data_IF_285370191336
#
_entry.id   IF_285370191336
#
_cell.length_a   1.000
_cell.length_b   1.000
_cell.length_c   1.000
_cell.angle_alpha   90.00
_cell.angle_beta   90.00
_cell.angle_gamma   90.00
#
_symmetry.space_group_name_H-M   'P 1'
#
loop_
_entity.id
_entity.type
_entity.pdbx_description
1 polymer ?
#
# COMPACT_ATOMS: atom_id res chain seq x y z
N UNK A 1 -8.59 -4.20 -11.56
CA UNK A 1 -9.03 -4.46 -10.14
C UNK A 1 -8.00 -5.38 -9.81
N UNK A 2 -7.07 -5.09 -8.71
CA UNK A 2 -5.79 -5.76 -7.85
C UNK A 2 -6.55 -7.00 -7.09
N UNK A 3 -6.55 -8.54 -7.51
CA UNK A 3 -7.41 -9.08 -6.93
C UNK A 3 -6.05 -10.45 -6.34
N UNK A 4 -4.62 -9.69 -6.57
CA UNK A 4 -3.42 -10.58 -5.55
C UNK A 4 -2.20 -9.45 -5.16
N UNK A 5 -1.68 -9.53 -4.13
CA UNK A 5 -0.32 -8.88 -4.14
C UNK A 5 0.25 -9.71 -3.22
N UNK A 6 1.46 -9.01 -3.24
CA UNK A 6 2.51 -9.43 -1.43
C UNK A 6 2.10 -8.31 -0.30
N UNK A 7 1.88 -9.14 0.81
CA UNK A 7 2.08 -8.29 1.95
C UNK A 7 3.79 -8.29 1.91
N UNK A 8 4.31 -6.94 2.49
CA UNK A 8 5.28 -6.74 3.14
C UNK A 8 5.15 -6.23 4.16
N UNK A 9 5.77 -6.02 5.38
CA UNK A 9 6.52 -5.21 6.67
C UNK A 9 6.29 -6.58 7.79
N UNK A 10 6.14 -5.66 9.14
CA UNK A 10 5.67 -4.69 9.82
C UNK A 10 7.70 -4.07 9.21
N UNK A 11 7.28 -2.65 8.48
CA UNK A 11 8.66 -1.96 8.03
C UNK A 11 8.95 -0.41 9.63
N UNK A 12 8.02 -0.32 10.05
CA UNK A 12 8.04 0.25 11.47
C UNK A 12 6.66 0.65 12.47
N UNK A 13 7.65 0.21 13.95
CA UNK A 13 7.02 -0.21 14.79
C UNK A 13 5.60 1.18 15.22
N UNK A 14 5.96 2.47 14.33
CA UNK A 14 4.76 3.52 14.79
C UNK A 14 5.16 4.40 13.32
N UNK A 15 3.62 4.32 13.45
CA UNK A 15 3.25 4.91 11.98
C UNK A 15 3.40 6.58 11.75
N UNK A 16 3.00 7.31 13.20
CA UNK A 16 2.60 8.48 13.06
C UNK A 16 4.40 9.23 13.29
N UNK A 17 5.29 8.43 13.64
CA UNK A 17 7.04 9.07 13.78
C UNK A 17 7.67 8.69 12.58
N UNK A 18 7.46 7.50 11.61
CA UNK A 18 8.40 7.21 10.63
C UNK A 18 7.37 6.90 9.37
N UNK A 19 6.16 7.36 9.61
CA UNK A 19 5.57 7.71 7.67
C UNK A 19 6.24 8.26 6.76
N UNK A 20 6.92 9.04 7.49
CA UNK A 20 7.49 10.31 6.22
C UNK A 20 9.02 9.28 5.43
N UNK A 21 9.23 8.44 6.53
CA UNK A 21 10.39 7.12 6.06
C UNK A 21 10.60 7.02 4.61
N UNK A 22 11.36 6.95 3.69
CA UNK A 22 10.88 5.85 2.84
C UNK A 22 11.61 4.35 2.95
N UNK A 23 10.94 3.70 2.56
CA UNK A 23 11.15 1.77 2.41
C UNK A 23 11.37 1.14 1.30
N UNK A 24 12.17 0.46 1.29
CA UNK A 24 12.39 -0.46 0.34
C UNK A 24 11.61 -0.77 -0.89
N UNK A 25 10.21 -0.77 -0.54
CA UNK A 25 9.19 -1.52 -1.45
C UNK A 25 8.93 0.04 -2.36
N UNK A 26 9.43 1.38 -1.93
CA UNK A 26 8.66 2.47 -2.57
C UNK A 26 10.01 2.77 -3.97
N UNK A 27 10.85 1.94 -3.69
CA UNK A 27 11.89 1.75 -4.64
C UNK A 27 11.78 0.62 -5.78
N UNK A 28 10.67 -0.23 -5.67
CA UNK A 28 10.66 -1.95 -6.23
C UNK A 28 11.06 -2.76 -5.14
N UNK A 29 11.61 -2.77 -4.01
CA UNK A 29 12.56 -4.06 -3.11
C UNK A 29 11.40 -4.19 -2.54
N UNK A 30 11.76 -5.64 -2.90
CA UNK A 30 10.35 -6.61 -2.20
C UNK A 30 11.74 -7.41 -0.98
N UNK A 31 11.32 -6.62 0.07
CA UNK A 31 12.05 -7.01 1.49
C UNK A 31 12.62 -6.28 2.50
N UNK A 32 13.49 -6.57 3.09
CA UNK A 32 14.17 -5.23 3.89
C UNK A 32 14.19 -6.12 5.87
N UNK A 33 15.04 -5.61 6.05
CA UNK A 33 15.19 -5.06 7.73
C UNK A 33 13.95 -4.54 8.46
N UNK A 34 13.02 -4.96 9.20
CA UNK A 34 11.73 -4.65 9.95
C UNK A 34 12.09 -4.79 11.84
N UNK A 35 10.89 -4.30 12.71
CA UNK A 35 11.34 -4.53 13.98
C UNK A 35 11.44 -5.68 14.21
N UNK A 36 10.69 -6.35 13.33
CA UNK A 36 10.99 -8.21 13.86
C UNK A 36 11.55 -9.14 12.79
N UNK A 37 12.69 -8.37 12.73
CA UNK A 37 13.55 -9.29 11.98
C UNK A 37 13.56 -8.86 10.39
N UNK A 38 14.06 -9.69 9.36
CA UNK A 38 13.84 -9.63 7.96
C UNK A 38 12.28 -10.20 7.58
N UNK A 39 12.52 -9.43 6.52
CA UNK A 39 11.03 -9.42 6.30
C UNK A 39 10.87 -9.87 4.96
N UNK A 40 10.27 -10.61 4.94
CA UNK A 40 9.38 -11.91 3.40
C UNK A 40 8.52 -11.77 3.03
N UNK A 41 8.00 -11.48 2.16
CA UNK A 41 6.87 -11.16 0.71
C UNK A 41 6.41 -11.82 1.39
N UNK A 42 4.76 -12.24 1.35
CA UNK A 42 4.09 -13.37 2.05
C UNK A 42 3.04 -12.65 0.67
N UNK A 43 2.49 -13.38 -0.14
CA UNK A 43 1.20 -13.68 -0.83
C UNK A 43 -0.45 -13.82 -0.42
N UNK A 44 -1.24 -12.42 -0.75
CA UNK A 44 -2.46 -12.35 -0.05
C UNK A 44 -3.26 -12.36 -1.61
N UNK A 45 -4.73 -12.96 -1.08
CA UNK A 45 -5.82 -12.83 -1.91
C UNK A 45 -6.95 -11.88 -1.82
N UNK A 46 -7.12 -10.70 -2.75
CA UNK A 46 -8.53 -10.24 -2.05
C UNK A 46 -9.21 -10.61 -3.26
N UNK A 47 -9.90 -11.26 -3.60
CA UNK A 47 -10.82 -11.54 -4.69
C UNK A 47 -11.99 -10.49 -4.87
N UNK A 48 -12.28 -9.46 -3.63
CA UNK A 48 -12.88 -8.12 -3.51
C UNK A 48 -12.34 -7.18 -4.01
N UNK A 49 -11.27 -6.95 -3.84
CA UNK A 49 -9.84 -5.60 -3.63
C UNK A 49 -10.15 -5.47 -2.53
N UNK A 50 -10.28 -6.24 -0.98
CA UNK A 50 -10.48 -5.89 -0.09
C UNK A 50 -9.16 -6.27 0.71
N UNK A 51 -8.20 -5.71 1.13
CA UNK A 51 -6.82 -6.05 1.45
C UNK A 51 -6.63 -5.86 3.41
N UNK A 52 -6.43 -6.41 4.34
CA UNK A 52 -6.61 -6.01 5.32
C UNK A 52 -5.85 -6.76 6.12
N UNK A 53 -5.34 -5.81 7.22
CA UNK A 53 -3.92 -6.35 7.99
C UNK A 53 -4.36 -6.94 9.72
N UNK A 54 -5.57 -8.06 9.82
CA UNK A 54 -6.14 -8.52 10.70
C UNK A 54 -5.23 -9.99 11.58
N UNK A 55 -4.41 -9.89 10.71
CA UNK A 55 -3.80 -11.09 11.01
C UNK A 55 -2.61 -10.98 11.51
N UNK A 56 -1.82 -9.82 11.31
CA UNK A 56 -0.36 -9.19 11.80
C UNK A 56 -0.48 -8.92 12.83
N UNK A 57 0.65 -9.55 13.58
CA UNK A 57 1.15 -9.49 14.90
C UNK A 57 1.36 -8.11 15.45
N UNK A 58 0.99 -7.39 16.66
CA UNK A 58 0.26 -6.49 17.27
C UNK A 58 1.29 -4.96 17.42
N UNK A 59 3.04 -5.91 17.38
CA UNK A 59 3.97 -3.91 17.83
C UNK A 59 4.17 -3.36 16.83
N UNK A 60 3.71 -3.58 15.72
CA UNK A 60 4.10 -2.86 14.28
C UNK A 60 2.82 -2.36 13.28
N UNK A 61 3.41 -1.69 12.78
CA UNK A 61 2.61 -0.78 12.26
C UNK A 61 2.31 -0.25 10.83
N UNK A 62 3.67 -0.48 10.17
CA UNK A 62 3.62 0.20 8.86
C UNK A 62 3.83 -0.83 7.60
N UNK A 63 3.05 -1.34 6.78
CA UNK A 63 2.94 -2.60 5.83
C UNK A 63 2.47 -2.20 4.15
N UNK A 64 3.06 -2.62 3.22
CA UNK A 64 2.77 -2.52 1.98
C UNK A 64 2.51 -3.55 1.57
N UNK A 65 1.06 -3.03 0.72
CA UNK A 65 0.25 -4.46 -0.45
C UNK A 65 1.40 -3.83 -1.97
N UNK A 66 1.88 -4.41 -2.15
CA UNK A 66 2.87 -4.70 -3.75
C UNK A 66 2.06 -5.67 -4.50
N UNK A 67 1.44 -5.18 -6.07
CA UNK A 67 1.20 -5.81 -6.96
C UNK A 67 1.52 -5.41 -8.34
N UNK A 68 2.27 -6.53 -9.24
CA UNK A 68 2.18 -5.93 -10.39
C UNK A 68 1.64 -6.24 -11.18
N UNK A 69 0.85 -5.20 -12.51
CA UNK A 69 -0.45 -4.94 -12.99
C UNK A 69 0.44 -4.89 -14.49
N UNK A 70 0.04 -5.50 -15.52
CA UNK A 70 0.00 -5.48 -16.92
C UNK A 70 -1.11 -4.63 -17.59
N UNK A 71 -0.42 -3.53 -18.03
CA UNK A 71 -1.69 -2.49 -18.66
C UNK A 71 -1.70 -2.93 -20.17
N UNK A 72 -2.75 -3.40 -20.87
CA UNK A 72 -2.54 -3.59 -22.31
C UNK A 72 -1.85 -2.29 -23.62
N UNK A 73 -2.39 -1.42 -23.12
CA UNK A 73 -1.96 -0.01 -24.02
C UNK A 73 -1.94 1.31 -23.04
N UNK A 74 -1.30 1.94 -24.12
CA UNK A 74 -1.27 3.33 -23.40
C UNK A 74 -2.76 4.06 -22.67
N UNK A 75 -2.55 4.64 -21.91
CA UNK A 75 -3.78 5.42 -21.39
C UNK A 75 -4.02 6.00 -20.23
N UNK A 76 -5.07 6.70 -19.72
CA UNK A 76 -5.58 7.68 -18.72
C UNK A 76 -5.88 6.36 -17.51
N UNK A 77 -5.24 6.11 -16.56
CA UNK A 77 -6.25 4.54 -15.98
C UNK A 77 -6.65 5.71 -14.51
N UNK A 78 -7.78 5.08 -13.87
CA UNK A 78 -8.40 5.44 -12.44
C UNK A 78 -7.67 4.35 -11.67
N UNK A 79 -6.58 5.16 -10.45
CA UNK A 79 -6.22 4.08 -9.16
C UNK A 79 -7.18 4.25 -8.10
N UNK A 80 -8.15 3.71 -7.43
CA UNK A 80 -8.72 4.31 -6.13
C UNK A 80 -8.35 3.35 -5.12
N UNK A 81 -8.38 4.18 -3.49
CA UNK A 81 -8.31 3.47 -2.86
C UNK A 81 -9.36 3.95 -1.89
N UNK A 82 -9.70 3.02 -1.20
CA UNK A 82 -10.76 3.66 0.02
C UNK A 82 -10.49 2.60 1.64
N UNK A 83 -10.36 3.52 2.56
CA UNK A 83 -10.18 2.74 3.53
C UNK A 83 -10.10 4.29 5.05
N UNK A 84 -9.95 3.70 6.05
CA UNK A 84 -10.20 4.28 7.23
C UNK A 84 -8.95 5.02 7.60
N UNK A 85 -7.89 4.01 7.77
CA UNK A 85 -6.71 4.06 7.72
C UNK A 85 -5.40 5.03 6.87
N UNK A 86 -4.50 5.70 7.45
CA UNK A 86 -3.38 6.26 6.81
C UNK A 86 -2.83 5.17 6.08
N UNK A 87 -3.21 5.72 4.42
CA UNK A 87 -2.03 5.71 3.34
C UNK A 87 -1.60 6.00 2.36
N UNK A 88 -0.78 5.41 1.51
CA UNK A 88 0.22 6.25 0.49
C UNK A 88 0.01 5.01 -0.66
N UNK A 89 -0.75 5.85 -2.06
CA UNK A 89 -0.19 4.80 -3.27
C UNK A 89 0.61 5.16 -3.80
N UNK A 90 1.69 4.40 -4.68
CA UNK A 90 2.84 4.32 -5.10
C UNK A 90 2.94 3.42 -6.82
N UNK A 91 2.47 4.27 -7.92
CA UNK A 91 2.99 3.71 -9.10
C UNK A 91 4.69 4.22 -9.36
N UNK A 92 5.27 3.02 -10.25
CA UNK A 92 6.20 2.61 -9.92
C UNK A 92 7.25 3.76 -9.32
N UNK A 93 7.07 3.19 -8.31
CA UNK A 93 7.84 3.94 -7.27
C UNK A 93 7.58 5.34 -6.79
N UNK A 94 6.72 6.15 -7.49
CA UNK A 94 6.20 7.84 -7.58
C UNK A 94 4.99 7.47 -6.83
N UNK A 95 4.85 8.61 -6.11
CA UNK A 95 3.97 8.78 -5.19
C UNK A 95 2.71 9.62 -5.92
N UNK A 96 1.37 8.67 -5.56
CA UNK A 96 0.23 9.22 -7.11
C UNK A 96 -0.54 9.90 -6.37
N UNK A 97 -1.09 9.22 -4.48
CA UNK A 97 -2.09 10.38 -3.85
C UNK A 97 -1.75 9.73 -2.40
N UNK A 98 -1.82 10.68 -0.87
CA UNK A 98 -1.73 10.36 0.26
C UNK A 98 -3.18 10.53 0.79
N UNK A 99 -3.02 9.90 1.75
CA UNK A 99 -3.86 10.15 3.02
C UNK A 99 -3.62 9.83 4.71
N UNK A 100 -3.64 10.71 5.45
CA UNK A 100 -3.10 10.74 6.83
C UNK A 100 -4.11 10.96 7.64
N UNK A 101 -4.62 9.63 8.52
CA UNK A 101 -6.11 10.03 9.10
C UNK A 101 -5.15 10.59 10.49
N UNK A 102 -4.02 10.59 11.08
CA UNK A 102 -3.57 11.53 11.56
C UNK A 102 -3.46 12.66 11.85
N UNK A 103 -2.94 13.06 10.79
CA UNK A 103 -3.30 14.54 10.02
C UNK A 103 -4.39 15.72 10.11
N UNK A 104 -5.31 15.05 9.36
CA UNK A 104 -6.60 15.36 9.36
C UNK A 104 -7.48 14.57 9.14
N UNK A 105 -8.87 15.25 9.10
CA UNK A 105 -10.17 14.51 8.77
C UNK A 105 -10.55 14.49 7.17
N UNK A 106 -9.55 13.26 6.71
CA UNK A 106 -9.40 13.82 5.22
C UNK A 106 -10.42 12.23 4.68
N UNK A 107 -11.19 12.54 3.44
CA UNK A 107 -12.11 12.03 2.64
C UNK A 107 -11.41 10.12 3.02
N UNK A 108 -12.40 9.05 3.07
CA UNK A 108 -11.88 7.80 3.21
C UNK A 108 -11.84 6.97 2.13
N UNK A 109 -12.19 7.77 0.51
CA UNK A 109 -12.08 7.53 -0.61
C UNK A 109 -11.28 8.05 -1.23
N UNK A 110 -10.33 7.90 -1.92
CA UNK A 110 -9.45 8.48 -2.95
C UNK A 110 -9.13 8.32 -4.29
N UNK A 111 -9.48 8.79 -5.30
CA UNK A 111 -9.93 8.66 -6.69
C UNK A 111 -8.43 9.07 -7.45
N UNK A 112 -7.44 8.97 -8.41
CA UNK A 112 -6.43 10.01 -9.01
C UNK A 112 -6.57 9.34 -10.33
N UNK A 113 -6.45 10.01 -11.55
CA UNK A 113 -5.28 9.72 -12.78
C UNK A 113 -4.48 9.66 -12.83
N UNK A 114 -3.86 8.07 -13.86
CA UNK A 114 -2.58 7.41 -13.68
C UNK A 114 -2.35 7.23 -15.34
N UNK A 115 -1.58 8.63 -15.34
CA UNK A 115 -0.95 8.05 -17.03
C UNK A 115 -0.12 6.61 -16.79
N UNK A 116 -0.59 5.53 -17.82
CA UNK A 116 0.36 4.49 -17.88
C UNK A 116 0.46 4.17 -19.76
N UNK A 117 1.31 3.63 -19.72
CA UNK A 117 2.21 3.05 -21.12
C UNK A 117 1.55 1.51 -20.97
N UNK A 118 1.55 0.88 -22.14
CA UNK A 118 1.54 -0.62 -22.23
C UNK A 118 2.81 -1.36 -21.58
N UNK A 119 2.71 -2.10 -20.80
CA UNK A 119 3.62 -2.70 -19.87
C UNK A 119 2.97 -3.44 -18.52
N UNK A 120 4.11 -3.07 -17.86
CA UNK A 120 4.27 -3.74 -16.39
C UNK A 120 4.45 -2.70 -15.81
N UNK A 121 3.35 -2.36 -15.01
CA UNK A 121 3.57 -1.52 -13.70
C UNK A 121 3.26 -2.08 -12.44
N UNK A 122 4.50 -1.32 -11.12
CA UNK A 122 4.32 -1.60 -10.04
C UNK A 122 3.32 -0.74 -9.14
N UNK A 123 2.30 -1.27 -8.70
CA UNK A 123 1.39 -0.89 -7.49
C UNK A 123 2.27 -0.99 -6.10
N UNK A 124 2.39 0.05 -5.15
CA UNK A 124 2.72 -0.44 -3.94
C UNK A 124 1.72 0.64 -3.12
N UNK A 125 1.25 -0.29 -1.85
CA UNK A 125 0.32 0.85 -1.05
C UNK A 125 0.66 0.79 0.16
N UNK A 126 1.55 2.06 0.70
CA UNK A 126 2.20 2.16 2.02
C UNK A 126 0.29 2.39 2.68
N UNK A 127 0.42 1.00 4.53
CA UNK A 127 -1.05 1.60 4.55
C UNK A 127 -0.01 1.46 6.29
N UNK A 128 -0.84 2.53 7.13
CA UNK A 128 -0.68 2.06 8.93
C UNK A 128 -2.05 1.23 9.08
N UNK A 129 -1.70 0.46 9.78
CA UNK A 129 -2.23 -0.19 10.49
C UNK A 129 -3.03 0.24 11.61
N UNK A 130 -2.53 0.94 12.51
CA UNK A 130 -3.45 2.34 13.47
C UNK A 130 -3.66 1.55 14.39
N UNK A 131 -4.84 2.39 14.57
CA UNK A 131 -6.65 1.81 15.71
C UNK A 131 -7.13 0.97 14.91
N UNK A 132 -7.35 1.09 13.54
CA UNK A 132 -8.36 0.89 13.13
C UNK A 132 -8.55 -0.80 12.13
N UNK A 133 -7.41 -1.43 12.17
CA UNK A 133 -6.74 -2.61 11.71
C UNK A 133 -6.46 -2.58 10.08
N UNK A 134 -6.32 -1.33 9.74
CA UNK A 134 -5.97 -1.24 8.21
C UNK A 134 -6.32 -1.83 7.50
N UNK A 135 -7.32 -1.61 7.35
CA UNK A 135 -8.39 -2.32 5.80
C UNK A 135 -8.30 -1.06 4.89
N UNK A 136 -8.19 -1.68 3.41
CA UNK A 136 -8.27 -1.20 2.62
C UNK A 136 -8.52 -1.79 1.29
N UNK A 137 -10.08 -1.13 0.46
CA UNK A 137 -10.52 -0.99 -1.01
C UNK A 137 -9.71 -0.72 -1.97
N UNK A 138 -8.92 -1.71 -2.61
CA UNK A 138 -8.40 -1.22 -3.94
C UNK A 138 -9.19 -1.66 -5.33
N UNK A 139 -9.23 -0.70 -6.29
CA UNK A 139 -9.43 -0.71 -7.73
C UNK A 139 -9.08 -0.55 -8.90
#
# INVERSE_FOLDING_TARGET
MVDRALLLGPYSAFHFLEWDQAFPPERGELGGEGPLGPILPRQASAPDGHFALWGEATPADVFYWVSDVVVAADGLYQARAAGKSTFELFVDGVSAFERRDFEAWLPESMVVDVPLTAGRHRFAVKVARGAERGDLWLA
#
